data_IF_707222349675
#
_entry.id   IF_707222349675
#
_cell.length_a   1.000
_cell.length_b   1.000
_cell.length_c   1.000
_cell.angle_alpha   90.00
_cell.angle_beta   90.00
_cell.angle_gamma   90.00
#
_symmetry.space_group_name_H-M   'P 1'
#
loop_
_entity.id
_entity.type
_entity.pdbx_description
1 polymer ?
#
# COMPACT_ATOMS: atom_id res chain seq x y z
N UNK A 1 -6.11 -33.35 -8.48
CA UNK A 1 -4.37 -33.21 -8.38
C UNK A 1 -4.13 -32.09 -8.10
N UNK A 2 -4.04 -32.20 -6.46
CA UNK A 2 -3.27 -30.93 -5.92
C UNK A 2 -2.00 -30.56 -5.86
N UNK A 3 -1.24 -31.45 -6.08
CA UNK A 3 0.40 -31.42 -6.58
C UNK A 3 0.54 -30.16 -7.61
N UNK A 4 -0.31 -30.23 -8.57
CA UNK A 4 0.00 -29.52 -9.77
C UNK A 4 -0.30 -27.92 -9.77
N UNK A 5 -1.64 -28.08 -8.96
CA UNK A 5 -2.73 -26.89 -8.56
C UNK A 5 -1.79 -26.32 -7.58
N UNK A 6 -1.19 -26.75 -6.72
CA UNK A 6 -1.12 -26.03 -5.56
C UNK A 6 0.65 -26.24 -5.11
N UNK A 7 1.28 -27.45 -5.30
CA UNK A 7 2.83 -27.66 -4.72
C UNK A 7 3.32 -26.92 -6.30
N UNK A 8 3.50 -27.07 -7.15
CA UNK A 8 4.05 -26.55 -8.19
C UNK A 8 3.69 -25.01 -7.76
N UNK A 9 2.83 -23.99 -7.89
CA UNK A 9 3.08 -22.80 -8.12
C UNK A 9 3.75 -22.30 -6.49
N UNK A 10 3.47 -22.94 -5.42
CA UNK A 10 4.64 -22.86 -3.90
C UNK A 10 5.85 -23.12 -4.21
N UNK A 11 6.38 -23.86 -4.75
CA UNK A 11 7.82 -24.10 -5.23
C UNK A 11 8.35 -23.30 -6.12
N UNK A 12 7.23 -22.81 -7.23
CA UNK A 12 8.16 -21.31 -8.08
C UNK A 12 8.06 -20.31 -6.95
N UNK A 13 7.25 -20.05 -6.64
CA UNK A 13 7.11 -18.87 -5.17
C UNK A 13 8.05 -19.13 -4.53
N UNK A 14 8.79 -20.06 -3.59
CA UNK A 14 9.90 -20.52 -2.50
C UNK A 14 11.10 -20.00 -3.36
N UNK A 15 11.20 -20.85 -4.81
CA UNK A 15 12.46 -20.52 -5.44
C UNK A 15 12.93 -19.07 -5.78
N UNK A 16 12.24 -18.26 -6.51
CA UNK A 16 11.94 -17.06 -6.74
C UNK A 16 12.23 -16.13 -5.51
N UNK A 17 11.66 -16.58 -4.58
CA UNK A 17 11.65 -15.70 -3.12
C UNK A 17 13.53 -15.94 -2.70
N UNK A 18 13.89 -17.01 -2.64
CA UNK A 18 15.20 -17.39 -2.30
C UNK A 18 16.37 -17.03 -3.17
N UNK A 19 16.14 -16.79 -4.76
CA UNK A 19 16.47 -15.89 -5.89
C UNK A 19 16.74 -14.72 -5.48
N UNK A 20 15.73 -14.15 -4.96
CA UNK A 20 15.51 -12.39 -4.74
C UNK A 20 16.57 -12.10 -3.32
N UNK A 21 16.11 -13.03 -2.46
CA UNK A 21 17.13 -12.91 -1.19
C UNK A 21 18.30 -12.85 -1.35
N UNK A 22 19.40 -14.06 -2.36
CA UNK A 22 20.75 -13.69 -2.86
C UNK A 22 20.93 -12.96 -3.50
N UNK A 23 20.31 -12.78 -4.75
CA UNK A 23 20.16 -11.43 -5.17
C UNK A 23 20.39 -10.06 -4.71
N UNK A 24 19.72 -9.33 -3.82
CA UNK A 24 19.76 -8.29 -2.85
C UNK A 24 21.30 -8.30 -2.18
N UNK A 25 22.06 -9.41 -1.79
CA UNK A 25 22.78 -9.44 -0.80
C UNK A 25 24.30 -9.30 -1.43
N UNK A 26 24.03 -9.94 -2.60
CA UNK A 26 25.61 -10.18 -3.88
C UNK A 26 25.94 -9.15 -4.51
N UNK A 27 26.81 -8.04 -4.97
CA UNK A 27 27.18 -7.11 -5.53
C UNK A 27 27.32 -7.43 -7.28
N UNK A 28 26.87 -8.56 -7.39
CA UNK A 28 27.69 -8.85 -8.83
C UNK A 28 26.70 -8.32 -10.48
N UNK A 29 27.50 -8.06 -11.54
CA UNK A 29 26.99 -7.59 -12.30
C UNK A 29 25.50 -8.34 -12.68
N UNK A 30 25.30 -9.44 -13.21
CA UNK A 30 24.18 -10.26 -13.55
C UNK A 30 22.97 -9.74 -12.41
N UNK A 31 23.33 -9.58 -10.82
CA UNK A 31 22.47 -9.33 -9.55
C UNK A 31 21.78 -7.98 -10.04
N UNK A 32 22.68 -6.99 -10.26
CA UNK A 32 22.08 -5.44 -10.67
C UNK A 32 21.45 -5.46 -11.40
N UNK A 33 21.58 -6.40 -12.74
CA UNK A 33 20.79 -6.29 -14.01
C UNK A 33 19.34 -7.01 -13.61
N UNK A 34 19.49 -8.16 -12.84
CA UNK A 34 17.93 -8.67 -12.13
C UNK A 34 17.09 -7.74 -11.49
N UNK A 35 17.99 -6.94 -10.82
CA UNK A 35 17.42 -6.04 -9.71
C UNK A 35 16.90 -4.76 -10.62
N UNK A 36 17.26 -4.44 -11.53
CA UNK A 36 16.92 -3.31 -12.12
C UNK A 36 15.68 -3.73 -13.35
N UNK A 37 15.64 -4.93 -13.62
CA UNK A 37 14.22 -5.38 -14.30
C UNK A 37 13.13 -5.61 -13.52
N UNK A 38 13.73 -6.35 -12.46
CA UNK A 38 12.86 -6.40 -11.93
C UNK A 38 11.63 -5.36 -10.80
N UNK A 39 12.61 -4.27 -10.51
CA UNK A 39 12.00 -2.80 -10.03
C UNK A 39 11.19 -2.18 -11.42
N UNK A 40 11.59 -2.72 -12.67
CA UNK A 40 10.49 -1.91 -13.66
C UNK A 40 9.55 -2.62 -13.68
N UNK A 41 9.99 -4.10 -13.68
CA UNK A 41 8.24 -4.72 -13.83
C UNK A 41 7.63 -4.25 -12.57
N UNK A 42 8.36 -4.06 -11.48
CA UNK A 42 7.42 -3.63 -10.78
C UNK A 42 6.74 -2.23 -10.58
N UNK A 43 7.50 -1.27 -11.00
CA UNK A 43 7.12 -0.08 -11.12
C UNK A 43 5.67 -0.46 -11.97
N UNK A 44 5.88 -0.83 -12.95
CA UNK A 44 4.75 -1.18 -13.79
C UNK A 44 3.19 -1.59 -13.36
N UNK A 45 3.85 -3.40 -12.26
CA UNK A 45 2.62 -3.57 -12.08
C UNK A 45 1.91 -2.36 -10.90
N UNK A 46 2.99 -2.47 -9.87
CA UNK A 46 2.23 -1.41 -8.73
C UNK A 46 1.56 -0.10 -9.48
N UNK A 47 2.14 0.59 -10.75
CA UNK A 47 1.06 1.94 -10.98
C UNK A 47 -0.46 0.96 -11.06
N UNK A 48 -0.29 0.12 -11.94
CA UNK A 48 -1.85 -0.35 -12.35
C UNK A 48 -2.55 -0.97 -11.15
N UNK A 49 -1.78 -1.36 -9.95
CA UNK A 49 -2.27 -2.43 -8.70
C UNK A 49 -2.61 -0.95 -7.96
N UNK A 50 -2.20 0.03 -7.63
CA UNK A 50 -2.49 1.14 -7.65
C UNK A 50 -4.12 1.58 -7.13
N UNK A 51 -4.07 1.64 -9.15
CA UNK A 51 -5.54 2.04 -9.14
C UNK A 51 -6.64 0.53 -9.52
N UNK A 52 -6.88 -0.37 -9.43
CA UNK A 52 -6.85 -0.99 -9.39
C UNK A 52 -7.63 -1.32 -7.50
N UNK A 53 -6.15 -1.20 -6.62
CA UNK A 53 -6.69 -1.07 -5.04
C UNK A 53 -7.54 -0.11 -4.77
N UNK A 54 -7.52 1.21 -5.50
CA UNK A 54 -8.45 2.52 -4.98
C UNK A 54 -9.42 2.25 -5.41
N UNK A 55 -9.55 1.46 -6.82
CA UNK A 55 -10.98 1.75 -7.83
C UNK A 55 -11.81 0.11 -7.02
N UNK A 56 -11.42 -0.66 -6.36
CA UNK A 56 -11.98 -1.72 -6.11
C UNK A 56 -12.60 -1.58 -4.51
N UNK A 57 -11.86 -0.71 -3.45
CA UNK A 57 -12.12 -0.24 -2.06
C UNK A 57 -12.97 1.06 -2.34
N UNK A 58 -13.18 1.84 -3.54
CA UNK A 58 -14.49 2.80 -3.47
C UNK A 58 -15.24 1.90 -4.03
N UNK A 59 -15.72 0.88 -5.03
CA UNK A 59 -16.79 0.79 -5.27
C UNK A 59 -16.98 -0.41 -4.28
N UNK A 60 -16.44 -0.98 -3.53
CA UNK A 60 -16.71 -2.16 -2.33
C UNK A 60 -17.77 -0.77 -1.45
N UNK A 61 -17.30 0.20 -0.86
CA UNK A 61 -17.79 0.79 0.14
C UNK A 61 -18.49 1.61 -0.35
N UNK A 62 -18.66 2.18 -1.55
CA UNK A 62 -19.77 2.58 -1.90
C UNK A 62 -21.08 1.86 -2.62
N UNK A 63 -21.21 1.11 -2.48
CA UNK A 63 -22.26 0.25 -2.60
C UNK A 63 -22.56 -0.28 -1.47
N UNK A 64 -21.75 -0.61 -0.39
CA UNK A 64 -22.20 -0.83 1.26
C UNK A 64 -23.10 0.58 1.19
N UNK A 65 -22.88 1.77 1.03
CA UNK A 65 -23.46 3.06 1.53
C UNK A 65 -24.69 3.41 0.67
N UNK A 66 -24.47 2.73 -0.49
CA UNK A 66 -26.13 2.65 -1.68
C UNK A 66 -27.10 1.87 -0.87
N UNK A 67 -26.86 0.45 -0.55
CA UNK A 67 -27.60 -0.20 -0.23
C UNK A 67 -27.60 -0.09 1.64
N UNK A 68 -26.96 0.93 2.18
CA UNK A 68 -27.27 1.28 3.80
C UNK A 68 -27.45 -0.39 4.05
N UNK A 69 -26.16 -1.24 3.91
CA UNK A 69 -26.13 -2.67 4.87
C UNK A 69 -25.59 -1.88 5.98
N UNK A 70 -25.85 -3.04 7.20
CA UNK A 70 -25.81 -2.45 8.63
C UNK A 70 -23.87 -1.97 8.30
N UNK A 71 -23.31 -1.19 9.24
CA UNK A 71 -22.30 -0.31 9.10
C UNK A 71 -22.08 -0.18 8.05
N UNK A 72 -22.83 0.64 7.27
CA UNK A 72 -22.60 1.73 6.01
C UNK A 72 -22.23 2.79 6.84
N UNK A 73 -22.00 3.53 7.91
CA UNK A 73 -21.62 4.50 8.69
C UNK A 73 -19.99 4.63 8.31
N UNK A 74 -19.36 3.50 8.45
CA UNK A 74 -18.19 2.96 8.65
C UNK A 74 -17.04 3.43 7.21
N UNK A 75 -18.01 3.21 6.13
CA UNK A 75 -17.79 3.17 4.68
C UNK A 75 -17.29 4.99 4.53
N UNK A 76 -18.38 5.89 5.22
CA UNK A 76 -18.50 7.49 4.76
C UNK A 76 -17.09 7.70 5.55
N UNK A 77 -17.08 7.03 7.09
CA UNK A 77 -15.51 7.58 7.83
C UNK A 77 -14.18 6.69 7.07
N UNK A 78 -14.17 6.04 6.33
CA UNK A 78 -13.35 5.56 5.40
C UNK A 78 -13.10 6.70 4.08
N UNK A 79 -14.07 6.80 3.30
CA UNK A 79 -13.84 8.40 1.95
C UNK A 79 -13.77 9.94 2.86
N UNK A 80 -14.34 9.93 4.27
CA UNK A 80 -13.70 11.15 5.03
C UNK A 80 -12.37 10.84 5.09
N UNK A 81 -11.75 10.01 6.07
CA UNK A 81 -10.28 9.81 5.92
C UNK A 81 -9.59 9.85 4.74
N UNK A 82 -9.84 9.76 3.30
CA UNK A 82 -9.31 9.53 2.14
C UNK A 82 -9.30 10.62 1.91
N UNK A 83 -9.92 11.83 2.25
CA UNK A 83 -10.28 13.18 1.54
C UNK A 83 -9.36 13.49 2.49
N UNK A 84 -9.87 13.54 3.88
CA UNK A 84 -8.42 14.56 4.43
C UNK A 84 -7.17 14.31 4.42
N UNK A 85 -6.71 12.98 4.03
CA UNK A 85 -5.33 12.68 3.48
C UNK A 85 -4.94 13.30 2.37
N UNK A 86 -5.95 13.22 1.49
CA UNK A 86 -5.35 13.41 0.13
C UNK A 86 -5.64 15.16 0.12
N UNK A 87 -6.73 16.04 0.61
CA UNK A 87 -6.88 16.88 0.79
C UNK A 87 -5.65 17.94 1.36
N UNK A 88 -5.13 17.60 2.52
CA UNK A 88 -4.14 17.79 3.19
C UNK A 88 -2.44 17.21 2.82
N UNK A 89 -2.05 16.39 2.09
CA UNK A 89 -1.32 16.20 1.24
C UNK A 89 -0.82 16.99 -0.22
N UNK A 90 -2.51 17.48 -0.66
CA UNK A 90 -2.31 18.30 -1.70
C UNK A 90 -1.94 19.61 -1.66
N UNK A 91 -2.51 20.20 -0.42
CA UNK A 91 -2.26 21.60 0.14
C UNK A 91 -0.71 21.65 0.60
N UNK A 92 -0.04 20.66 1.28
CA UNK A 92 1.22 20.48 1.89
C UNK A 92 2.46 20.32 0.83
N UNK A 93 1.74 19.92 -0.78
CA UNK A 93 2.52 19.75 -1.73
C UNK A 93 3.44 18.39 -1.88
N UNK A 94 2.55 17.52 -0.86
CA UNK A 94 3.78 16.05 -0.36
C UNK A 94 3.91 16.08 0.52
N UNK A 95 4.71 17.69 1.55
CA UNK A 95 5.58 17.39 2.46
C UNK A 95 4.73 17.51 3.53
N UNK A 96 5.82 16.01 3.95
CA UNK A 96 5.32 16.43 5.49
C UNK A 96 6.01 17.20 6.94
N UNK A 97 6.65 18.03 6.17
CA UNK A 97 7.46 19.15 7.15
C UNK A 97 7.64 20.44 6.63
N UNK A 98 7.76 21.57 6.52
CA UNK A 98 8.24 22.70 6.08
C UNK A 98 9.57 23.08 6.36
N UNK A 99 10.37 23.03 5.19
CA UNK A 99 11.93 22.93 5.46
C UNK A 99 12.23 24.58 5.64
N UNK A 100 11.17 25.69 5.62
CA UNK A 100 11.60 27.00 5.80
C UNK A 100 11.02 27.34 7.25
N UNK A 101 10.17 26.53 7.96
CA UNK A 101 10.08 26.84 9.75
C UNK A 101 9.67 25.76 10.36
N UNK A 102 10.54 24.50 9.91
CA UNK A 102 10.66 23.38 11.19
C UNK A 102 9.27 22.83 11.70
N UNK A 103 8.45 23.48 11.23
CA UNK A 103 6.49 23.01 11.63
C UNK A 103 6.11 22.16 10.63
N UNK A 104 5.28 21.06 11.43
CA UNK A 104 4.63 19.73 10.77
C UNK A 104 3.45 20.77 9.62
N UNK A 105 3.59 20.31 8.99
CA UNK A 105 2.43 20.86 7.72
C UNK A 105 0.66 20.18 8.13
N UNK A 106 -0.28 20.64 7.94
CA UNK A 106 -1.54 20.16 7.74
C UNK A 106 -1.87 18.77 7.34
N UNK A 107 -0.65 18.10 6.31
CA UNK A 107 -0.60 16.84 5.63
C UNK A 107 0.10 15.79 7.12
N UNK A 108 1.48 16.63 7.29
CA UNK A 108 2.42 15.74 8.66
C UNK A 108 1.40 15.56 9.78
N UNK A 109 0.46 16.82 10.27
CA UNK A 109 -0.44 16.39 11.16
C UNK A 109 -1.27 15.61 11.21
N UNK A 110 -1.98 15.23 10.12
CA UNK A 110 -2.81 14.30 9.67
C UNK A 110 -2.20 13.11 10.06
N UNK A 111 -1.14 13.00 9.33
CA UNK A 111 -0.25 11.69 8.56
C UNK A 111 0.21 11.38 10.32
N UNK A 112 0.60 11.69 10.81
CA UNK A 112 0.91 11.42 12.80
C UNK A 112 -0.25 11.01 13.71
N UNK A 113 -1.15 11.92 13.59
CA UNK A 113 -2.38 11.99 13.79
C UNK A 113 -3.37 10.57 14.13
N UNK A 114 -3.44 10.44 12.80
CA UNK A 114 -4.66 9.85 11.96
C UNK A 114 -3.96 8.42 11.33
N UNK A 115 -3.16 8.09 10.50
CA UNK A 115 -2.25 7.29 9.81
C UNK A 115 -1.67 6.01 10.41
N UNK A 116 -0.42 7.04 11.84
CA UNK A 116 0.10 6.45 12.42
C UNK A 116 -0.51 5.59 13.60
N UNK A 117 -1.37 5.59 14.51
CA UNK A 117 -2.17 5.12 15.42
C UNK A 117 -3.13 4.07 14.97
N UNK A 118 -3.39 4.57 13.27
CA UNK A 118 -4.60 3.31 13.07
C UNK A 118 -3.77 2.15 12.26
N UNK A 119 -2.61 2.30 11.69
CA UNK A 119 -1.69 1.49 11.45
C UNK A 119 -1.21 0.49 12.70
N UNK A 120 -1.34 0.83 13.97
CA UNK A 120 -0.85 0.35 15.02
C UNK A 120 -2.04 -0.66 15.54
N UNK A 121 -3.05 -0.20 15.83
CA UNK A 121 -4.69 -0.97 15.84
C UNK A 121 -4.95 -1.87 14.91
N UNK A 122 -4.34 -2.19 13.77
CA UNK A 122 -4.31 -3.56 12.72
C UNK A 122 -4.08 -4.59 13.39
N UNK A 123 -2.52 -4.08 14.03
CA UNK A 123 -1.65 -5.20 14.24
C UNK A 123 -1.87 -5.73 16.26
N UNK A 124 -2.60 -4.66 16.49
CA UNK A 124 -3.25 -4.59 18.12
C UNK A 124 -4.69 -5.56 18.15
N UNK A 125 -5.54 -5.47 17.10
CA UNK A 125 -6.39 -6.86 17.59
C UNK A 125 -6.00 -7.91 16.34
N UNK A 126 -4.60 -8.30 16.22
CA UNK A 126 -4.06 -9.83 16.31
C UNK A 126 -2.93 -10.47 17.34
N UNK A 127 -2.90 -9.92 18.73
CA UNK A 127 -2.56 -10.21 19.51
C UNK A 127 -3.48 -10.17 20.77
#
# INVERSE_FOLDING_TARGET
MLFLKRTVPLAICFLFGIVFLIQYFVPHRASQELLTTVNDWMLVISGFAMFLGIGSLFLQHAERIRRQVAGWGYSAVMFAGFLVMVVTGVLARGKTSSIETGQQTAFGWTYLTLFVPLSGTMFALLG
#
